data_IF_618598923742
#
_entry.id   IF_618598923742
#
_cell.length_a   1.000
_cell.length_b   1.000
_cell.length_c   1.000
_cell.angle_alpha   90.00
_cell.angle_beta   90.00
_cell.angle_gamma   90.00
#
_symmetry.space_group_name_H-M   'P 1'
#
loop_
_entity.id
_entity.type
_entity.pdbx_description
1 polymer ?
#
# COMPACT_ATOMS: atom_id res chain seq x y z
N UNK A 1 -16.62 -6.91 3.12
CA UNK A 1 -15.91 -6.35 2.10
C UNK A 1 -14.58 -6.14 2.21
N UNK A 2 -14.15 -5.27 3.03
CA UNK A 2 -12.61 -5.07 3.41
C UNK A 2 -12.17 -5.95 3.94
N UNK A 3 -12.51 -6.85 4.82
CA UNK A 3 -11.79 -8.38 5.59
C UNK A 3 -10.99 -9.35 4.39
N UNK A 4 -12.20 -9.67 3.72
CA UNK A 4 -12.14 -10.24 2.41
C UNK A 4 -11.15 -9.80 1.66
N UNK A 5 -10.76 -9.07 1.34
CA UNK A 5 -9.59 -8.54 0.22
C UNK A 5 -8.32 -8.30 1.17
N UNK A 6 -8.45 -7.91 2.43
CA UNK A 6 -7.03 -8.49 3.31
C UNK A 6 -7.02 -9.93 3.66
N UNK A 7 -7.83 -10.29 3.32
CA UNK A 7 -7.45 -11.96 3.45
C UNK A 7 -6.62 -12.42 2.42
N UNK A 8 -7.07 -11.92 1.05
CA UNK A 8 -6.47 -12.30 -0.21
C UNK A 8 -5.39 -12.03 -0.41
N UNK A 9 -5.25 -10.73 0.06
CA UNK A 9 -3.56 -10.00 0.09
C UNK A 9 -2.68 -10.91 0.46
N UNK A 10 -3.47 -11.78 2.16
CA UNK A 10 -2.45 -12.02 2.63
C UNK A 10 -1.97 -13.44 1.84
N UNK A 11 -2.54 -13.96 1.02
CA UNK A 11 -3.00 -15.37 0.60
C UNK A 11 -2.14 -15.49 -0.59
N UNK A 12 -1.74 -13.88 -0.85
CA UNK A 12 -0.87 -13.46 -2.58
C UNK A 12 0.52 -13.96 -1.94
N UNK A 13 0.59 -12.34 -0.80
CA UNK A 13 1.63 -12.16 -0.97
C UNK A 13 2.40 -13.24 0.31
N UNK A 14 1.92 -13.89 1.62
CA UNK A 14 2.88 -14.60 2.70
C UNK A 14 3.34 -15.77 1.97
N UNK A 15 2.96 -16.65 0.95
CA UNK A 15 3.53 -18.30 1.41
C UNK A 15 4.37 -18.09 0.46
N UNK A 16 4.73 -17.06 -0.65
CA UNK A 16 5.93 -16.58 -1.06
C UNK A 16 6.69 -15.09 -1.53
N UNK A 17 6.81 -14.85 -0.20
CA UNK A 17 6.80 -13.19 -0.27
C UNK A 17 8.24 -12.99 -1.15
N UNK A 18 8.19 -12.84 -2.16
CA UNK A 18 9.22 -12.81 -3.63
C UNK A 18 9.47 -11.85 -4.47
N UNK A 19 9.95 -10.42 -3.46
CA UNK A 19 9.18 -9.45 -3.81
C UNK A 19 10.32 -9.01 -4.51
N UNK A 20 11.63 -9.69 -4.81
CA UNK A 20 12.90 -9.31 -5.43
C UNK A 20 12.71 -9.66 -6.92
N UNK A 21 11.72 -11.39 -7.10
CA UNK A 21 11.95 -11.97 -8.64
C UNK A 21 10.16 -11.66 -9.01
N UNK A 22 9.65 -11.38 -7.81
CA UNK A 22 7.97 -11.02 -8.24
C UNK A 22 7.79 -9.55 -8.78
N UNK A 23 8.05 -8.96 -9.64
CA UNK A 23 6.82 -7.40 -9.72
C UNK A 23 5.50 -7.41 -9.53
N UNK A 24 4.76 -8.30 -9.57
CA UNK A 24 3.59 -8.40 -9.50
C UNK A 24 3.45 -8.43 -7.78
N UNK A 25 3.77 -9.10 -7.09
CA UNK A 25 4.19 -8.64 -5.56
C UNK A 25 4.43 -7.56 -4.94
N UNK A 26 6.07 -7.33 -5.82
CA UNK A 26 6.50 -5.88 -5.13
C UNK A 26 5.21 -4.58 -5.22
N UNK A 27 4.71 -4.90 -6.77
CA UNK A 27 4.12 -3.53 -6.65
C UNK A 27 2.50 -4.00 -5.87
N UNK A 28 2.54 -4.99 -5.79
CA UNK A 28 1.10 -5.21 -4.91
C UNK A 28 1.96 -4.80 -3.18
N UNK A 29 2.62 -5.09 -2.92
CA UNK A 29 3.16 -4.90 -1.18
C UNK A 29 3.10 -3.17 -1.42
N UNK A 30 4.03 -2.65 -2.12
CA UNK A 30 3.96 -0.87 -2.06
C UNK A 30 2.66 -0.67 -2.07
N UNK A 31 1.49 -0.81 -3.02
CA UNK A 31 0.10 -0.28 -2.95
C UNK A 31 -0.46 -0.46 -1.68
N UNK A 32 -0.03 -1.72 -0.86
CA UNK A 32 -1.14 -2.28 0.05
C UNK A 32 -0.48 -1.42 1.05
N UNK A 33 0.62 -1.17 0.87
CA UNK A 33 1.79 -0.13 2.00
C UNK A 33 1.14 1.46 2.09
N UNK A 34 0.75 1.83 0.99
CA UNK A 34 -0.05 3.31 0.62
C UNK A 34 -1.55 3.43 0.40
N UNK A 35 -1.92 2.18 0.65
CA UNK A 35 -3.65 2.63 0.79
C UNK A 35 -4.16 2.91 1.70
N UNK A 36 -5.28 3.88 1.98
CA UNK A 36 -5.43 4.01 3.06
C UNK A 36 -6.71 3.23 3.89
N UNK A 37 -7.42 2.55 2.82
CA UNK A 37 -8.32 1.49 2.86
C UNK A 37 -7.87 0.22 3.45
N UNK A 38 -6.79 -0.18 3.34
CA UNK A 38 -6.24 -1.48 4.21
C UNK A 38 -6.18 -1.03 5.57
N UNK A 39 -6.22 -2.40 6.30
CA UNK A 39 -6.24 -1.65 7.99
C UNK A 39 -4.98 -1.54 8.18
N UNK A 40 -4.72 -1.23 9.51
CA UNK A 40 -3.33 -0.85 10.19
C UNK A 40 -2.89 -2.12 10.41
N UNK A 41 -3.66 -2.66 10.86
CA UNK A 41 -3.20 -4.00 11.58
C UNK A 41 -2.15 -4.80 10.19
N UNK A 42 -3.14 -5.06 9.47
CA UNK A 42 -2.93 -5.57 7.97
C UNK A 42 -1.44 -5.08 7.28
N UNK A 43 -1.64 -4.07 7.42
CA UNK A 43 -0.47 -3.55 6.66
C UNK A 43 1.03 -3.88 7.67
N UNK A 44 1.24 -3.08 8.88
CA UNK A 44 1.60 -3.91 10.15
C UNK A 44 2.15 -5.31 10.10
N UNK A 45 1.32 -6.24 10.13
CA UNK A 45 1.43 -7.74 9.63
C UNK A 45 2.62 -8.13 8.78
N UNK A 46 2.26 -7.66 7.75
CA UNK A 46 2.77 -7.80 6.16
C UNK A 46 3.74 -6.55 6.43
N UNK A 47 4.56 -5.62 6.74
CA UNK A 47 5.55 -4.81 6.92
C UNK A 47 6.52 -5.42 8.25
N UNK A 48 5.85 -6.20 8.83
CA UNK A 48 6.65 -6.96 9.73
C UNK A 48 7.24 -8.00 9.42
N UNK A 49 6.95 -8.91 8.25
CA UNK A 49 7.13 -10.28 7.84
C UNK A 49 8.19 -9.59 6.50
N UNK A 50 7.96 -8.40 6.15
CA UNK A 50 8.96 -7.83 5.22
C UNK A 50 10.48 -7.98 5.65
N UNK A 51 10.16 -7.19 7.19
CA UNK A 51 11.22 -6.82 7.49
C UNK A 51 12.48 -8.08 8.33
N UNK A 52 11.43 -9.17 8.13
CA UNK A 52 11.70 -10.84 8.58
C UNK A 52 12.54 -11.42 7.66
N UNK A 53 11.94 -11.20 6.44
CA UNK A 53 12.84 -12.08 5.71
C UNK A 53 13.64 -11.15 4.67
N UNK A 54 14.21 -9.74 4.72
CA UNK A 54 14.74 -9.18 3.59
C UNK A 54 15.31 -8.50 4.72
N UNK A 55 15.25 -7.54 5.80
CA UNK A 55 15.96 -6.87 6.19
C UNK A 55 16.57 -7.88 8.01
N UNK A 56 16.64 -8.89 8.27
CA UNK A 56 16.54 -9.82 9.33
C UNK A 56 17.58 -8.86 10.56
N UNK A 57 18.49 -8.53 9.88
CA UNK A 57 19.63 -7.32 11.14
C UNK A 57 18.81 -5.90 11.69
N UNK A 58 18.06 -5.59 11.19
CA UNK A 58 17.43 -4.45 11.29
C UNK A 58 16.10 -4.57 12.54
N UNK A 59 16.29 -4.23 13.26
CA UNK A 59 15.51 -4.51 15.11
C UNK A 59 15.20 -3.14 14.99
N UNK A 60 13.85 -2.90 14.50
CA UNK A 60 13.27 -1.61 14.80
C UNK A 60 11.77 -1.54 15.90
N UNK A 61 11.90 -0.82 16.71
CA UNK A 61 10.97 -1.37 18.16
C UNK A 61 9.24 -1.12 17.41
N UNK A 62 8.60 -1.20 18.10
CA UNK A 62 7.24 -0.75 18.01
C UNK A 62 6.67 0.77 17.27
N UNK A 63 7.31 1.29 17.82
CA UNK A 63 7.23 3.15 17.49
C UNK A 63 7.92 3.57 15.94
N UNK A 64 8.92 2.74 15.91
CA UNK A 64 9.59 3.13 14.77
C UNK A 64 9.08 2.55 13.62
N UNK A 65 8.48 1.12 13.80
CA UNK A 65 7.17 0.79 12.89
C UNK A 65 6.02 1.52 12.49
N UNK A 66 5.67 2.08 13.56
CA UNK A 66 4.60 3.01 12.92
C UNK A 66 4.98 3.90 12.17
N UNK A 67 5.88 4.67 12.86
CA UNK A 67 6.39 5.80 11.95
C UNK A 67 6.48 5.80 10.29
N UNK A 68 7.24 3.92 9.98
CA UNK A 68 7.83 3.66 8.92
C UNK A 68 5.78 3.11 8.19
N UNK A 69 4.78 3.29 8.60
CA UNK A 69 4.04 2.79 8.31
C UNK A 69 3.10 4.04 7.89
N UNK A 70 3.50 4.82 8.91
CA UNK A 70 2.57 6.27 8.63
C UNK A 70 3.44 7.09 7.30
N UNK A 71 4.76 7.05 7.47
CA UNK A 71 5.60 7.82 6.11
C UNK A 71 5.04 6.92 4.74
N UNK A 72 4.99 5.54 4.81
CA UNK A 72 4.72 4.95 3.74
C UNK A 72 3.14 4.88 2.97
N UNK A 73 2.32 5.03 3.76
CA UNK A 73 1.13 5.92 3.49
C UNK A 73 1.14 6.97 2.87
N UNK A 74 1.60 8.14 3.32
CA UNK A 74 1.26 9.07 2.80
C UNK A 74 2.91 8.88 1.30
N UNK A 75 3.28 8.41 1.06
CA UNK A 75 4.14 8.10 -0.18
C UNK A 75 3.05 7.36 -1.44
N UNK A 76 2.93 7.87 -2.65
CA UNK A 76 2.43 7.25 -3.16
C UNK A 76 3.04 6.58 -4.28
N UNK A 77 3.08 5.54 -4.63
CA UNK A 77 3.78 4.37 -5.49
C UNK A 77 3.03 4.57 -6.55
N UNK A 78 1.66 4.09 -6.97
CA UNK A 78 1.28 4.34 -7.91
C UNK A 78 -0.28 5.05 -8.04
N UNK A 79 -1.07 4.99 -7.29
CA UNK A 79 -2.14 5.76 -6.87
C UNK A 79 -1.82 7.08 -6.05
N UNK A 80 -2.19 8.01 -6.10
CA UNK A 80 -2.42 9.19 -5.47
C UNK A 80 -4.16 9.02 -4.70
N UNK A 81 -4.12 8.08 -3.49
CA UNK A 81 -4.92 8.38 -2.91
C UNK A 81 -5.77 9.57 -2.19
N UNK A 82 -5.43 10.56 -1.88
CA UNK A 82 -5.82 12.03 -1.63
C UNK A 82 -6.43 12.68 -2.67
N UNK A 83 -5.93 12.87 -3.95
CA UNK A 83 -6.04 13.60 -5.00
C UNK A 83 -7.03 13.62 -5.88
N UNK A 84 -8.25 12.39 -5.57
CA UNK A 84 -9.17 12.01 -6.42
C UNK A 84 -10.48 12.73 -6.14
N UNK A 85 -10.08 14.66 -6.66
CA UNK A 85 -11.22 15.35 -6.42
C UNK A 85 -11.72 15.32 -7.99
N UNK A 86 -12.61 14.02 -8.04
CA UNK A 86 -13.39 13.55 -8.89
C UNK A 86 -14.41 15.01 -9.62
N UNK A 87 -14.83 15.70 -8.43
CA UNK A 87 -15.43 16.97 -9.14
C UNK A 87 -14.71 17.73 -9.95
N UNK A 88 -13.54 18.33 -9.22
CA UNK A 88 -12.58 18.98 -10.12
C UNK A 88 -12.03 18.79 -11.21
N UNK A 89 -11.89 17.01 -11.66
CA UNK A 89 -12.00 16.38 -12.61
C UNK A 89 -13.54 16.30 -13.87
N UNK A 90 -14.46 16.53 -13.49
CA UNK A 90 -15.56 16.54 -14.38
C UNK A 90 -15.77 18.08 -14.75
N UNK A 91 -14.98 18.78 -13.58
CA UNK A 91 -15.57 20.16 -13.91
C UNK A 91 -14.68 20.17 -15.21
N UNK A 92 -13.19 19.96 -15.35
CA UNK A 92 -12.39 20.15 -16.21
C UNK A 92 -12.90 19.87 -17.43
N UNK A 93 -13.35 18.54 -17.76
CA UNK A 93 -14.38 17.97 -18.54
C UNK A 93 -15.24 18.46 -19.45
N UNK A 94 -16.33 18.93 -18.31
CA UNK A 94 -17.66 19.89 -18.95
C UNK A 94 -16.77 21.17 -19.91
N UNK A 95 -16.23 21.70 -19.15
CA UNK A 95 -15.08 23.07 -19.94
C UNK A 95 -14.82 22.45 -21.11
N UNK A 96 -14.48 21.62 -21.44
CA UNK A 96 -13.60 21.16 -22.87
C UNK A 96 -14.62 20.78 -23.91
N UNK A 97 -15.84 20.36 -23.76
CA UNK A 97 -16.79 20.49 -24.89
C UNK A 97 -17.34 21.89 -25.55
N UNK A 98 -16.24 23.16 -25.86
CA UNK A 98 -17.02 24.05 -26.67
C UNK A 98 -15.69 24.10 -26.82
N UNK A 99 -15.17 23.45 -28.03
CA UNK A 99 -14.60 24.15 -29.79
C UNK A 99 -14.99 22.73 -30.80
#
# INVERSE_FOLDING_TARGET
>A
LKCIIEDKIKELLIPNMDLLQSSEKAHLFLDVMSCPFVSIDTRRFLYRKYLKNFEPNLNRSHLEIENDLQSLLQTYWFVKWDELDIVKMIEKKELKESY
#
